data_IF_973701540614
#
_entry.id   IF_973701540614
#
_cell.length_a   1.000
_cell.length_b   1.000
_cell.length_c   1.000
_cell.angle_alpha   90.00
_cell.angle_beta   90.00
_cell.angle_gamma   90.00
#
_symmetry.space_group_name_H-M   'P 1'
#
loop_
_entity.id
_entity.type
_entity.pdbx_description
1 polymer ?
#
# COMPACT_ATOMS: atom_id res chain seq x y z
N UNK A 1 -4.76 7.86 8.91
CA UNK A 1 -5.64 7.61 7.94
C UNK A 1 -7.01 6.69 8.54
N UNK A 2 -8.27 6.96 8.18
CA UNK A 2 -8.96 6.56 8.68
C UNK A 2 -9.80 5.59 7.53
N UNK A 3 -9.83 3.99 8.19
CA UNK A 3 -10.34 2.90 6.95
C UNK A 3 -12.43 3.09 6.74
N UNK A 4 -12.48 3.15 5.83
CA UNK A 4 -13.46 3.53 5.13
C UNK A 4 -13.93 2.30 4.32
N UNK A 5 -13.27 1.15 4.37
CA UNK A 5 -13.57 0.14 3.68
C UNK A 5 -12.95 -0.93 2.97
N UNK A 6 -12.89 -2.28 3.18
CA UNK A 6 -11.48 -3.04 2.42
C UNK A 6 -12.13 -2.93 0.39
N UNK A 7 -11.29 -2.93 -0.15
CA UNK A 7 -10.85 -3.37 -1.58
C UNK A 7 -11.14 -4.38 -1.94
N UNK A 8 -10.09 -5.00 -1.47
CA UNK A 8 -9.75 -6.38 -1.94
C UNK A 8 -8.71 -7.08 -1.35
N UNK A 9 -8.13 -7.90 -1.92
CA UNK A 9 -7.20 -8.55 -1.15
C UNK A 9 -6.47 -9.85 -2.05
N UNK A 10 -5.22 -9.95 -1.81
CA UNK A 10 -4.52 -10.91 -2.63
C UNK A 10 -3.79 -11.91 -1.96
N UNK A 11 -3.05 -12.60 -2.50
CA UNK A 11 -1.81 -13.49 -1.35
C UNK A 11 -1.51 -12.71 -0.79
N UNK A 12 -0.64 -11.70 -1.43
CA UNK A 12 0.35 -10.86 -0.16
C UNK A 12 -0.06 -9.70 0.35
N UNK A 13 -1.23 -9.51 -0.05
CA UNK A 13 -2.10 -8.45 1.14
C UNK A 13 -3.50 -7.97 0.82
N UNK A 14 -4.16 -7.33 1.75
CA UNK A 14 -5.39 -6.40 1.51
C UNK A 14 -4.93 -5.25 1.46
N UNK A 15 -6.10 -4.82 0.52
CA UNK A 15 -6.02 -3.13 0.15
C UNK A 15 -7.73 -2.70 0.67
N UNK A 16 -7.12 -1.19 1.31
CA UNK A 16 -8.16 -0.86 1.73
C UNK A 16 -8.57 0.36 1.27
N UNK A 17 -9.61 0.72 1.15
CA UNK A 17 -9.94 2.50 0.69
C UNK A 17 -9.82 3.14 2.39
N UNK A 18 -9.02 4.12 2.06
CA UNK A 18 -8.57 4.80 3.67
C UNK A 18 -9.19 6.59 3.35
N UNK A 19 -9.44 7.16 4.55
CA UNK A 19 -9.52 8.51 4.26
C UNK A 19 -8.36 9.12 5.12
N UNK A 20 -7.70 10.47 4.13
CA UNK A 20 -6.61 11.25 5.25
C UNK A 20 -7.87 11.79 6.10
N UNK A 21 -7.48 12.10 7.61
CA UNK A 21 -8.34 12.45 8.40
C UNK A 21 -8.49 14.47 8.58
N UNK A 22 -7.03 14.61 8.19
CA UNK A 22 -6.94 15.94 7.76
C UNK A 22 -7.10 16.74 6.55
N UNK A 23 -7.00 16.24 5.53
CA UNK A 23 -7.06 16.68 4.40
C UNK A 23 -8.42 16.17 3.45
N UNK A 24 -9.01 15.20 4.04
CA UNK A 24 -10.47 14.58 3.53
C UNK A 24 -9.82 13.39 2.19
N UNK A 25 -8.78 13.56 1.60
CA UNK A 25 -8.86 13.10 0.67
C UNK A 25 -8.44 11.33 0.77
N UNK A 26 -8.51 10.73 -0.09
CA UNK A 26 -8.82 9.37 -0.18
C UNK A 26 -7.82 8.75 -0.74
N UNK A 27 -7.38 7.37 0.18
CA UNK A 27 -6.32 6.60 -0.59
C UNK A 27 -6.86 5.23 -0.52
N UNK A 28 -5.81 4.25 -1.30
CA UNK A 28 -5.65 3.09 -1.53
C UNK A 28 -4.27 2.31 -0.67
N UNK A 29 -4.65 1.87 0.56
CA UNK A 29 -3.79 1.09 1.55
C UNK A 29 -3.62 -0.10 1.46
N UNK A 30 -2.33 -0.75 0.74
CA UNK A 30 -1.83 -2.11 0.83
C UNK A 30 -1.65 -2.48 2.02
N UNK A 31 -2.04 -3.32 3.09
CA UNK A 31 -1.47 -4.05 3.77
C UNK A 31 -1.15 -5.31 3.61
N UNK A 32 0.15 -5.44 4.00
CA UNK A 32 1.21 -6.59 3.73
C UNK A 32 0.63 -7.47 4.77
N UNK A 33 0.43 -8.67 4.56
CA UNK A 33 0.55 -10.13 5.64
C UNK A 33 2.19 -10.34 5.69
N UNK A 34 1.91 -10.80 6.94
CA UNK A 34 2.83 -11.52 7.92
C UNK A 34 2.89 -12.89 7.19
N UNK A 35 3.15 -13.63 6.83
CA UNK A 35 3.20 -15.22 6.03
C UNK A 35 4.29 -15.53 5.96
N UNK A 36 5.46 -14.86 6.48
CA UNK A 36 6.44 -15.42 6.29
C UNK A 36 7.12 -15.46 8.07
N UNK A 37 7.95 -16.45 8.52
CA UNK A 37 8.37 -16.67 9.83
C UNK A 37 9.62 -16.45 10.09
N UNK A 38 9.84 -15.75 8.87
CA UNK A 38 11.15 -14.53 9.26
C UNK A 38 10.46 -13.16 9.49
N UNK A 39 11.09 -12.84 10.76
CA UNK A 39 10.23 -11.55 11.31
C UNK A 39 11.20 -10.20 10.29
N UNK A 40 9.69 -9.50 9.06
CA UNK A 40 10.66 -8.82 8.23
C UNK A 40 9.79 -8.46 7.13
N UNK A 41 9.35 -7.40 6.78
CA UNK A 41 9.07 -6.85 5.25
C UNK A 41 9.47 -8.01 3.99
N UNK A 42 8.26 -8.96 3.78
CA UNK A 42 9.11 -9.39 2.78
C UNK A 42 9.77 -8.62 1.51
N UNK A 43 11.32 -9.07 0.94
CA UNK A 43 12.06 -8.29 0.30
C UNK A 43 10.93 -8.28 -1.17
N UNK A 44 10.31 -8.90 -1.74
CA UNK A 44 9.11 -8.12 -2.68
C UNK A 44 8.69 -7.44 -2.79
N UNK A 45 7.56 -7.10 -1.33
CA UNK A 45 7.07 -5.65 -0.54
C UNK A 45 8.02 -4.61 -1.16
N UNK A 46 9.36 -4.78 -0.80
CA UNK A 46 10.32 -3.68 -0.54
C UNK A 46 10.76 -3.88 -1.90
N UNK A 47 10.97 -4.55 -2.45
CA UNK A 47 11.32 -4.17 -4.51
C UNK A 47 10.17 -3.25 -4.88
N UNK A 48 9.01 -3.88 -4.56
CA UNK A 48 7.83 -3.27 -5.31
C UNK A 48 8.12 -1.97 -4.87
N UNK A 49 7.94 -1.38 -3.42
CA UNK A 49 8.29 -0.27 -3.08
C UNK A 49 8.96 0.53 -3.25
N UNK A 50 10.41 0.18 -3.68
CA UNK A 50 11.90 0.82 -4.23
C UNK A 50 11.15 0.94 -5.72
N UNK A 51 10.62 0.72 -6.57
CA UNK A 51 10.03 1.14 -7.64
C UNK A 51 9.45 2.16 -7.63
N UNK A 52 8.27 1.40 -7.14
CA UNK A 52 7.24 2.66 -7.43
C UNK A 52 7.59 4.01 -6.56
N UNK A 53 8.86 4.59 -5.68
CA UNK A 53 9.47 5.72 -5.27
C UNK A 53 9.77 6.29 -6.37
N UNK A 54 10.24 5.48 -7.50
CA UNK A 54 11.14 6.20 -8.90
C UNK A 54 10.19 6.40 -9.62
N UNK A 55 8.72 6.02 -9.74
CA UNK A 55 8.13 6.60 -11.06
C UNK A 55 7.65 7.78 -10.44
N UNK A 56 7.10 8.76 -11.73
CA UNK A 56 6.67 9.97 -11.33
C UNK A 56 6.23 10.28 -12.60
N UNK A 57 4.67 9.72 -12.98
CA UNK A 57 4.42 9.25 -14.37
C UNK A 57 2.51 9.24 -14.18
N UNK A 58 2.01 10.29 -14.70
CA UNK A 58 0.46 10.28 -14.93
C UNK A 58 -0.21 9.10 -15.23
N UNK A 59 0.17 7.97 -16.08
CA UNK A 59 -0.39 6.75 -16.31
C UNK A 59 0.28 5.72 -15.42
N UNK A 60 1.18 5.76 -14.21
CA UNK A 60 1.39 4.99 -13.29
C UNK A 60 1.41 5.36 -11.91
N UNK A 61 0.65 4.20 -11.21
CA UNK A 61 0.11 4.83 -9.73
C UNK A 61 1.08 5.34 -8.98
N UNK A 62 1.01 6.61 -8.22
CA UNK A 62 1.87 6.61 -7.18
C UNK A 62 2.08 6.38 -5.61
N UNK A 63 3.06 6.32 -5.64
CA UNK A 63 3.88 5.78 -3.76
C UNK A 63 3.61 7.18 -3.17
N UNK A 64 2.37 7.50 -1.94
CA UNK A 64 2.25 8.36 -1.61
C UNK A 64 3.18 8.59 -0.16
N UNK A 65 3.19 7.38 1.02
CA UNK A 65 3.77 7.04 1.79
C UNK A 65 4.24 5.31 2.08
N UNK A 66 4.68 4.92 2.84
CA UNK A 66 4.89 3.65 3.30
C UNK A 66 4.94 3.60 4.71
#
# INVERSE_FOLDING_TARGET
FERIGKLGGGTYGDVFCVRHRLTGEVFALKQIRDDNEVNGIPATAMREAAILKQLNHQNIIKLYDV
#
